data_IF_749084244174
#
_entry.id   IF_749084244174
#
_cell.length_a   1.000
_cell.length_b   1.000
_cell.length_c   1.000
_cell.angle_alpha   90.00
_cell.angle_beta   90.00
_cell.angle_gamma   90.00
#
_symmetry.space_group_name_H-M   'P 1'
#
loop_
_entity.id
_entity.type
_entity.pdbx_description
1 polymer ?
#
# COMPACT_ATOMS: atom_id res chain seq x y z
N UNK A 1 48.79 6.07 38.02
CA UNK A 1 47.76 6.38 36.55
C UNK A 1 47.40 5.39 35.67
N UNK A 2 45.91 5.48 36.00
CA UNK A 2 45.14 5.31 34.24
C UNK A 2 43.43 5.66 34.62
N UNK A 3 42.82 6.78 33.96
CA UNK A 3 41.61 6.81 34.25
C UNK A 3 41.47 6.24 32.86
N UNK A 4 40.07 5.83 33.19
CA UNK A 4 39.73 4.97 31.89
C UNK A 4 38.61 5.59 31.89
N UNK A 5 38.26 6.59 30.89
CA UNK A 5 37.25 7.51 30.77
C UNK A 5 36.40 6.80 29.91
N UNK A 6 35.08 5.98 30.81
CA UNK A 6 34.08 5.51 29.39
C UNK A 6 33.34 6.97 29.18
N UNK A 7 33.74 6.76 27.92
CA UNK A 7 32.61 7.87 26.53
C UNK A 7 31.64 7.47 26.64
N UNK A 8 30.72 8.02 27.03
CA UNK A 8 29.16 7.86 26.79
C UNK A 8 28.73 8.49 24.73
N UNK A 9 28.47 7.61 24.71
CA UNK A 9 28.44 7.62 22.95
C UNK A 9 26.66 7.37 22.86
N UNK A 10 26.05 8.47 23.23
CA UNK A 10 24.42 8.48 23.30
C UNK A 10 24.05 8.66 21.69
N UNK A 11 24.02 7.60 21.23
CA UNK A 11 23.29 7.53 19.87
C UNK A 11 21.90 7.77 20.46
N UNK A 12 22.10 9.10 19.84
CA UNK A 12 20.52 10.27 19.57
C UNK A 12 20.42 9.53 18.01
N UNK A 13 19.58 8.51 18.30
CA UNK A 13 18.54 8.21 17.30
C UNK A 13 17.01 9.16 17.22
N UNK A 14 17.87 9.91 16.00
CA UNK A 14 16.82 10.62 15.63
C UNK A 14 16.10 9.90 14.32
N UNK A 15 14.61 9.82 15.02
CA UNK A 15 13.59 9.09 14.31
C UNK A 15 13.01 10.56 12.93
N UNK A 16 13.57 10.37 12.15
CA UNK A 16 13.00 11.45 11.38
C UNK A 16 12.04 10.88 10.55
N UNK A 17 10.50 10.95 11.29
CA UNK A 17 9.69 10.63 10.33
C UNK A 17 9.65 11.26 9.00
N UNK A 18 9.84 10.54 8.14
CA UNK A 18 9.62 10.77 6.60
C UNK A 18 8.41 11.01 6.40
N UNK A 19 7.52 12.27 5.93
CA UNK A 19 6.48 11.99 5.44
C UNK A 19 5.81 11.43 4.17
N UNK A 20 5.51 10.57 4.50
CA UNK A 20 4.92 9.20 3.41
C UNK A 20 4.05 10.64 2.66
N UNK A 21 4.13 10.78 0.83
CA UNK A 21 3.47 11.46 0.45
C UNK A 21 2.27 10.36 -0.30
N UNK A 22 1.39 10.84 -0.74
CA UNK A 22 0.14 9.70 -2.02
C UNK A 22 0.90 9.54 -3.24
N UNK A 23 2.12 10.19 -3.72
CA UNK A 23 2.58 10.83 -4.85
C UNK A 23 3.56 8.98 -5.25
N UNK A 24 2.81 8.38 -6.79
CA UNK A 24 3.71 7.25 -6.55
C UNK A 24 5.77 6.98 -6.37
N UNK A 25 5.84 7.81 -6.89
CA UNK A 25 7.56 8.54 -6.63
C UNK A 25 7.24 7.91 -4.94
N UNK A 26 6.98 8.19 -4.00
CA UNK A 26 7.06 8.30 -3.09
C UNK A 26 6.19 7.75 -2.03
N UNK A 27 5.84 6.84 -2.52
CA UNK A 27 3.86 6.13 -2.11
C UNK A 27 5.20 4.82 -1.91
N UNK A 28 5.66 4.16 -2.52
CA UNK A 28 6.29 2.47 -2.34
C UNK A 28 8.21 3.31 -1.15
N UNK A 29 8.74 4.17 -1.36
CA UNK A 29 9.88 4.30 -0.97
C UNK A 29 11.27 4.08 -1.53
N UNK A 30 10.66 4.01 -3.04
CA UNK A 30 11.58 3.07 -3.45
C UNK A 30 11.72 1.17 -3.35
N UNK A 31 10.73 0.74 -2.65
CA UNK A 31 10.65 -0.83 -2.50
C UNK A 31 9.40 -1.33 -3.56
N UNK A 32 9.39 -2.62 -3.22
CA UNK A 32 8.78 -3.55 -4.33
C UNK A 32 7.21 -2.96 -4.49
N UNK A 33 6.63 -2.40 -5.50
CA UNK A 33 5.50 -2.11 -5.69
C UNK A 33 4.68 -3.00 -6.34
N UNK A 34 3.62 -3.36 -5.41
CA UNK A 34 2.52 -4.28 -5.69
C UNK A 34 1.24 -3.77 -6.55
N UNK A 35 0.99 -2.77 -6.67
CA UNK A 35 0.11 -2.12 -7.42
C UNK A 35 -0.16 -0.57 -6.86
N UNK A 36 -0.06 0.12 -8.20
CA UNK A 36 -0.06 1.36 -8.19
C UNK A 36 -0.87 1.77 -9.46
N UNK A 37 -2.10 2.94 -9.15
CA UNK A 37 -2.89 3.17 -9.91
C UNK A 37 -3.84 4.65 -9.87
N UNK A 38 -3.96 5.48 -10.48
CA UNK A 38 -5.52 6.64 -10.23
C UNK A 38 -6.36 6.20 -10.39
N UNK A 39 -7.45 6.99 -9.14
CA UNK A 39 -8.84 7.13 -9.13
C UNK A 39 -9.20 7.54 -10.52
N UNK A 40 -10.05 7.21 -11.49
CA UNK A 40 -10.59 8.01 -12.46
C UNK A 40 -11.54 9.24 -12.04
N UNK A 41 -12.02 9.10 -10.90
CA UNK A 41 -12.86 10.68 -10.90
C UNK A 41 -11.91 10.97 -9.02
N UNK A 42 -11.39 12.29 -9.22
CA UNK A 42 -11.18 13.02 -7.97
C UNK A 42 -9.54 13.16 -8.40
N UNK A 43 -8.53 12.20 -9.26
CA UNK A 43 -7.34 12.34 -8.84
C UNK A 43 -6.63 11.65 -8.30
N UNK A 44 -7.05 10.84 -7.68
CA UNK A 44 -6.40 10.48 -6.32
C UNK A 44 -5.30 9.36 -6.61
N UNK A 45 -4.01 9.29 -6.39
CA UNK A 45 -3.50 7.84 -5.93
C UNK A 45 -3.87 6.92 -5.41
N UNK A 46 -3.41 5.60 -5.43
CA UNK A 46 -3.51 4.36 -4.55
C UNK A 46 -2.47 3.71 -4.98
N UNK A 47 -1.59 3.77 -3.78
CA UNK A 47 -0.56 2.52 -3.99
C UNK A 47 -0.34 1.68 -2.91
N UNK A 48 0.76 0.17 -3.21
CA UNK A 48 0.62 -0.73 -2.46
C UNK A 48 1.68 -1.30 -2.81
N UNK A 49 2.52 -1.23 -1.47
CA UNK A 49 3.80 -1.38 -1.93
C UNK A 49 4.29 -2.49 -1.01
N UNK A 50 5.23 -3.57 -1.00
CA UNK A 50 6.13 -4.63 -0.28
C UNK A 50 6.85 -3.74 0.60
N UNK A 51 6.49 -3.23 1.96
CA UNK A 51 7.95 -2.63 2.41
C UNK A 51 8.11 -2.97 4.04
N UNK A 52 9.55 -3.32 4.00
CA UNK A 52 10.16 -4.16 5.22
C UNK A 52 9.08 -5.48 5.82
N UNK A 53 8.68 -6.10 4.98
CA UNK A 53 7.60 -7.30 5.92
C UNK A 53 6.70 -6.97 6.13
N UNK A 54 5.93 -5.63 5.40
CA UNK A 54 4.68 -5.18 5.48
C UNK A 54 4.02 -5.15 4.35
N UNK A 55 2.99 -5.11 3.94
CA UNK A 55 2.27 -4.31 2.97
C UNK A 55 1.82 -3.12 3.47
N UNK A 56 1.94 -2.11 2.75
CA UNK A 56 1.67 -0.61 2.73
C UNK A 56 0.66 -0.49 1.83
N UNK A 57 -0.55 0.62 2.14
CA UNK A 57 -1.72 0.92 1.18
C UNK A 57 -1.53 2.49 1.38
N UNK A 58 -1.81 3.19 0.30
CA UNK A 58 -1.56 4.50 0.58
C UNK A 58 -3.19 4.89 -0.33
N UNK A 59 -3.47 5.80 -0.11
CA UNK A 59 -4.55 6.95 -1.06
C UNK A 59 -4.60 8.07 -0.35
N UNK A 60 -4.40 9.08 -1.77
CA UNK A 60 -4.75 10.76 -1.11
C UNK A 60 -4.36 11.45 -2.63
N UNK A 61 -3.95 12.34 -2.17
CA UNK A 61 -3.83 13.42 -3.91
C UNK A 61 -1.89 13.46 -3.85
N UNK A 62 -1.31 13.45 -4.93
CA UNK A 62 0.20 13.51 -4.98
C UNK A 62 0.60 14.59 -4.21
N UNK A 63 0.15 16.07 -4.19
CA UNK A 63 0.29 16.85 -3.41
C UNK A 63 0.50 17.37 -2.02
N UNK A 64 -0.32 16.46 -0.94
CA UNK A 64 -0.55 16.04 0.16
C UNK A 64 -0.62 14.94 0.85
N UNK A 65 -0.03 15.03 2.35
CA UNK A 65 -0.62 13.97 2.81
C UNK A 65 -1.61 12.85 2.84
N UNK A 66 -1.09 11.81 3.04
CA UNK A 66 -2.21 10.78 2.29
C UNK A 66 -3.74 10.79 3.15
N UNK A 67 -4.61 10.56 2.85
CA UNK A 67 -5.83 10.51 3.51
C UNK A 67 -5.84 9.43 3.86
N UNK A 68 -5.24 8.33 3.58
CA UNK A 68 -5.33 6.72 3.95
C UNK A 68 -4.12 6.12 3.96
N UNK A 69 -3.08 5.95 4.93
CA UNK A 69 -1.88 5.49 5.04
C UNK A 69 -1.71 4.04 6.08
N UNK A 70 -1.65 2.81 5.67
CA UNK A 70 -2.29 1.84 6.53
C UNK A 70 -0.36 1.06 6.26
N UNK A 71 -0.01 0.58 7.28
CA UNK A 71 0.94 -0.38 7.04
C UNK A 71 0.86 -2.04 7.72
N UNK A 72 0.35 -2.94 6.78
CA UNK A 72 -0.37 -4.35 6.95
C UNK A 72 0.95 -5.21 7.53
N UNK A 73 1.07 -5.82 8.40
CA UNK A 73 1.87 -7.04 8.49
C UNK A 73 1.70 -8.27 6.94
N UNK A 74 2.45 -8.77 6.72
CA UNK A 74 2.13 -8.90 4.94
C UNK A 74 1.50 -10.30 5.48
N UNK A 75 1.44 -11.43 6.50
CA UNK A 75 0.85 -12.47 6.50
C UNK A 75 -0.59 -12.17 6.95
N UNK A 76 -1.05 -10.73 7.02
CA UNK A 76 -2.21 -10.63 7.54
C UNK A 76 -3.55 -9.72 6.33
N UNK A 77 -2.55 -9.70 5.16
CA UNK A 77 -2.67 -9.45 4.04
C UNK A 77 -3.36 -10.52 3.28
N UNK A 78 -4.59 -10.28 2.15
CA UNK A 78 -4.67 -11.72 1.14
C UNK A 78 -4.64 -11.35 0.17
N UNK A 79 -4.07 -12.28 -0.82
CA UNK A 79 -3.68 -12.00 -2.42
C UNK A 79 -4.52 -12.98 -2.86
N UNK A 80 -4.99 -12.78 -4.06
CA UNK A 80 -5.86 -13.78 -4.78
C UNK A 80 -6.10 -13.72 -6.13
N UNK A 81 -6.02 -14.60 -6.87
CA UNK A 81 -5.98 -14.47 -8.64
C UNK A 81 -7.45 -16.05 -8.68
N UNK A 82 -8.34 -15.43 -9.37
CA UNK A 82 -9.53 -15.93 -9.68
C UNK A 82 -9.18 -17.07 -11.03
N UNK A 83 -10.31 -18.10 -11.05
CA UNK A 83 -10.25 -18.97 -12.41
C UNK A 83 -10.13 -17.88 -13.64
N UNK A 84 -11.26 -16.95 -13.64
CA UNK A 84 -11.06 -16.20 -14.93
C UNK A 84 -10.02 -14.66 -14.96
N UNK A 85 -8.75 -15.05 -14.15
CA UNK A 85 -7.67 -14.03 -14.32
C UNK A 85 -8.06 -12.63 -13.57
N UNK A 86 -8.91 -12.83 -12.46
CA UNK A 86 -8.97 -11.35 -12.14
C UNK A 86 -8.07 -11.54 -10.74
N UNK A 87 -7.24 -10.63 -10.38
CA UNK A 87 -6.45 -10.11 -9.58
C UNK A 87 -6.60 -9.23 -8.68
N UNK A 88 -6.13 -9.80 -6.94
CA UNK A 88 -6.47 -8.77 -6.11
C UNK A 88 -5.76 -9.05 -4.71
N UNK A 89 -5.42 -7.85 -4.26
CA UNK A 89 -4.92 -8.01 -2.63
C UNK A 89 -6.13 -7.20 -2.01
N UNK A 90 -5.90 -7.78 -0.42
CA UNK A 90 -7.37 -7.02 0.64
C UNK A 90 -6.27 -6.68 1.47
N UNK A 91 -6.49 -5.60 1.97
CA UNK A 91 -5.82 -5.07 3.16
C UNK A 91 -6.92 -4.32 4.11
N UNK A 92 -6.64 -5.57 5.51
CA UNK A 92 -7.86 -4.95 6.52
C UNK A 92 -7.58 -3.47 7.33
N UNK A 93 -8.17 -3.08 7.53
CA UNK A 93 -8.59 -2.21 8.78
C UNK A 93 -9.48 -2.08 9.69
N UNK A 94 -9.25 -3.02 10.60
CA UNK A 94 -9.95 -2.88 11.55
C UNK A 94 -11.55 -4.01 11.18
N UNK A 95 -12.63 -2.90 11.12
CA UNK A 95 -14.00 -3.49 10.98
C UNK A 95 -13.94 -3.14 9.27
N UNK A 96 -13.66 -2.81 8.32
CA UNK A 96 -12.97 -2.21 7.10
C UNK A 96 -12.08 -2.85 6.07
N UNK A 97 -12.07 -3.67 5.21
CA UNK A 97 -11.25 -3.34 4.10
C UNK A 97 -10.95 -3.10 3.14
N UNK A 98 -9.90 -2.79 2.46
CA UNK A 98 -9.63 -2.38 0.93
C UNK A 98 -9.34 -3.27 0.07
N UNK A 99 -10.11 -4.45 -0.91
CA UNK A 99 -9.41 -4.98 -1.83
C UNK A 99 -9.25 -3.90 -3.10
N UNK A 100 -7.94 -3.83 -3.72
CA UNK A 100 -7.05 -3.35 -4.54
C UNK A 100 -6.78 -4.37 -5.63
N UNK A 101 -7.00 -4.29 -6.81
CA UNK A 101 -6.90 -5.24 -7.99
C UNK A 101 -7.50 -4.85 -9.39
N UNK A 102 -7.64 -5.55 -10.11
CA UNK A 102 -8.07 -5.49 -11.66
C UNK A 102 -8.66 -7.01 -11.77
N UNK A 103 -9.72 -6.22 -12.67
CA UNK A 103 -10.64 -7.38 -13.69
C UNK A 103 -9.91 -7.88 -15.09
N UNK A 104 -9.95 -8.77 -15.32
CA UNK A 104 -9.43 -9.29 -16.42
C UNK A 104 -9.71 -8.37 -17.90
N UNK A 105 -11.19 -8.46 -17.39
CA UNK A 105 -12.28 -7.78 -18.75
C UNK A 105 -13.11 -6.01 -18.08
N UNK A 106 -12.78 -5.83 -16.78
CA UNK A 106 -13.05 -5.00 -16.27
C UNK A 106 -12.14 -3.63 -15.74
N UNK A 107 -10.77 -3.75 -15.21
CA UNK A 107 -10.14 -2.60 -15.19
C UNK A 107 -10.02 -2.78 -14.14
N UNK A 108 -8.81 -1.68 -13.26
CA UNK A 108 -8.58 -1.52 -12.01
C UNK A 108 -9.40 -0.87 -11.18
N UNK A 109 -9.72 -1.38 -10.06
CA UNK A 109 -10.31 -0.61 -8.57
C UNK A 109 -10.38 -0.74 -7.44
N UNK A 110 -10.76 -0.07 -6.52
CA UNK A 110 -10.43 0.03 -5.43
C UNK A 110 -12.35 -0.32 -4.93
N UNK A 111 -12.22 -1.55 -4.29
CA UNK A 111 -13.55 -2.27 -3.11
C UNK A 111 -12.87 -1.50 -1.60
N UNK A 112 -14.09 -1.22 -1.16
CA UNK A 112 -14.39 -1.10 0.20
C UNK A 112 -15.32 -1.96 0.59
N UNK A 113 -15.22 -2.51 1.84
CA UNK A 113 -15.76 -3.70 2.45
C UNK A 113 -15.87 -2.82 3.86
N UNK A 114 -17.18 -3.18 4.52
CA UNK A 114 -17.47 -3.67 6.00
C UNK A 114 -17.57 -5.42 6.83
N UNK A 115 -16.94 -5.49 6.77
CA UNK A 115 -16.81 -7.07 7.26
C UNK A 115 -17.44 -8.13 5.74
N UNK A 116 -18.64 -8.21 5.70
CA UNK A 116 -18.97 -8.87 4.54
C UNK A 116 -19.83 -8.07 3.82
N UNK A 117 -20.30 -6.92 4.57
CA UNK A 117 -21.02 -5.53 3.59
C UNK A 117 -20.39 -4.66 2.63
N UNK A 118 -20.74 -5.17 0.96
CA UNK A 118 -19.87 -3.88 0.23
C UNK A 118 -20.33 -2.77 0.87
N UNK A 119 -19.21 -1.69 0.50
CA UNK A 119 -20.08 -0.18 0.33
C UNK A 119 -19.92 0.64 -0.76
N UNK A 120 -18.57 0.52 -1.09
CA UNK A 120 -18.39 0.94 -2.57
C UNK A 120 -17.09 0.75 -3.49
N UNK A 121 -17.20 0.82 -4.67
CA UNK A 121 -15.88 0.47 -5.92
C UNK A 121 -15.89 1.93 -6.46
N UNK A 122 -14.15 1.89 -6.25
CA UNK A 122 -13.89 3.35 -6.99
C UNK A 122 -12.83 2.86 -8.13
N UNK A 123 -13.61 3.52 -9.75
CA UNK A 123 -12.59 2.48 -10.93
C UNK A 123 -11.50 3.69 -10.66
N UNK A 124 -10.35 2.81 -11.25
CA UNK A 124 -8.94 3.36 -11.35
C UNK A 124 -8.58 3.22 -13.17
N UNK A 125 -7.91 4.33 -13.44
CA UNK A 125 -7.33 4.78 -14.58
C UNK A 125 -6.41 3.17 -15.08
N UNK A 126 -6.62 2.64 -16.09
CA UNK A 126 -5.93 1.14 -16.21
C UNK A 126 -4.80 1.51 -17.36
N UNK A 127 -4.76 2.84 -18.30
CA UNK A 127 -3.40 3.21 -18.46
C UNK A 127 -2.55 3.78 -17.45
N UNK A 128 -2.70 3.94 -16.39
CA UNK A 128 -1.63 4.30 -15.77
C UNK A 128 -1.56 3.23 -14.83
N UNK A 129 -1.67 2.38 -14.66
CA UNK A 129 -1.76 1.53 -13.85
C UNK A 129 -1.02 0.39 -14.28
N UNK A 130 0.22 0.12 -12.61
CA UNK A 130 0.97 -0.72 -12.69
C UNK A 130 0.12 -1.87 -12.06
N UNK A 131 0.31 -3.20 -12.21
CA UNK A 131 -0.22 -4.66 -11.16
C UNK A 131 0.64 -5.43 -11.28
N UNK A 132 1.63 -5.78 -10.10
CA UNK A 132 2.18 -7.21 -10.15
C UNK A 132 1.92 -8.41 -8.49
N UNK A 133 0.12 -8.18 -8.29
CA UNK A 133 -0.62 -8.89 -7.45
C UNK A 133 -0.16 -10.54 -8.07
N UNK A 134 -0.12 -11.00 -8.82
CA UNK A 134 0.39 -12.43 -9.47
C UNK A 134 1.79 -12.76 -8.47
N UNK A 135 2.57 -12.01 -8.60
CA UNK A 135 4.25 -12.14 -7.91
C UNK A 135 4.09 -12.33 -6.49
N UNK A 136 2.94 -12.01 -5.57
CA UNK A 136 2.58 -12.24 -4.69
C UNK A 136 1.67 -13.25 -3.91
N UNK A 137 1.47 -13.88 -4.81
CA UNK A 137 0.49 -15.40 -4.66
C UNK A 137 1.25 -16.28 -4.37
N UNK A 138 0.75 -17.15 -2.78
CA UNK A 138 1.62 -17.87 -2.57
C UNK A 138 2.87 -18.46 -2.22
N UNK A 139 3.12 -16.98 -1.87
CA UNK A 139 4.64 -16.59 -0.86
C UNK A 139 4.14 -16.16 0.57
#
# INVERSE_FOLDING_TARGET
MRKILLNAALVLACIVSIPVYANPDDSCDGEQTIFDAYAIKGGKHVGVCYVAGNVRYVYGKDSGKPEILLNVPAEKVAFSMSANGDQSVTIPNGEFSYTVGEYLRGGPFIQVWKGQKFITEVKLNGTTSENNIENYINH
#
